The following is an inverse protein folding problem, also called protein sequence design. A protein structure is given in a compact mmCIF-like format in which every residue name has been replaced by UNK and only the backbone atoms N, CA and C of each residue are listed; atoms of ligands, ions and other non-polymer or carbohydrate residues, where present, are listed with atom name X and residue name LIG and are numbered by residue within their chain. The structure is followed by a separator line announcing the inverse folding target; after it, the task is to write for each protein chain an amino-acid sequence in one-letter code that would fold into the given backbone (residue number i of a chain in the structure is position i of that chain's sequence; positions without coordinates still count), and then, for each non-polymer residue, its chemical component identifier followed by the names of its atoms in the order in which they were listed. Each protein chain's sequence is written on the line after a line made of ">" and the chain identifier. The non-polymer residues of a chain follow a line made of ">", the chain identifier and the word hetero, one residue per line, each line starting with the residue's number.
data_IF_845266802823
#
_entry.id   IF_845266802823
#
_cell.length_a   1.000
_cell.length_b   1.000
_cell.length_c   1.000
_cell.angle_alpha   90.00
_cell.angle_beta   90.00
_cell.angle_gamma   90.00
#
_symmetry.space_group_name_H-M   'P 1'
#
loop_
_entity.id
_entity.type
_entity.pdbx_description
1 polymer ?
#
# COMPACT_ATOMS: atom_id res chain seq x y z
N UNK A 1 23.44 30.90 -36.99
CA UNK A 1 22.83 30.43 -36.25
C UNK A 1 23.36 30.42 -34.47
N UNK A 2 22.91 31.14 -34.08
CA UNK A 2 23.35 31.40 -32.40
C UNK A 2 23.46 30.03 -31.66
N UNK A 3 24.65 29.39 -30.65
CA UNK A 3 25.19 28.21 -30.77
C UNK A 3 23.91 28.21 -29.40
N UNK A 4 23.64 26.74 -29.46
CA UNK A 4 22.89 25.66 -28.77
C UNK A 4 23.62 25.33 -27.94
N UNK A 5 23.28 25.51 -26.65
CA UNK A 5 24.47 24.56 -25.65
C UNK A 5 23.61 23.82 -24.55
N UNK A 6 24.48 22.33 -25.11
CA UNK A 6 24.30 20.95 -24.40
C UNK A 6 25.32 20.42 -22.99
N UNK A 7 24.64 20.70 -22.30
CA UNK A 7 25.50 20.39 -20.78
C UNK A 7 24.61 18.46 -19.94
N UNK A 8 25.90 18.08 -19.58
CA UNK A 8 25.33 17.00 -18.69
C UNK A 8 25.08 17.60 -17.63
N UNK A 9 24.23 17.58 -16.82
CA UNK A 9 24.02 18.23 -15.68
C UNK A 9 24.46 17.07 -14.78
N UNK A 10 25.04 17.03 -13.43
CA UNK A 10 25.22 16.36 -12.41
C UNK A 10 24.39 15.38 -12.10
N UNK A 11 23.16 15.22 -12.51
CA UNK A 11 21.98 14.71 -11.70
C UNK A 11 22.07 13.36 -12.86
N UNK A 12 22.64 13.99 -13.84
CA UNK A 12 23.04 12.71 -15.46
C UNK A 12 21.92 13.31 -16.71
N UNK A 13 21.08 14.18 -16.26
CA UNK A 13 20.74 14.62 -17.43
C UNK A 13 20.91 15.71 -18.21
N UNK A 14 20.66 15.07 -19.69
CA UNK A 14 21.05 15.56 -20.49
C UNK A 14 20.48 16.74 -21.28
N UNK A 15 21.06 18.23 -21.19
CA UNK A 15 19.61 19.11 -21.36
C UNK A 15 20.00 19.62 -22.46
N UNK A 16 19.22 20.24 -23.64
CA UNK A 16 18.88 20.58 -25.05
C UNK A 16 18.38 22.35 -24.21
N UNK A 17 19.44 23.78 -24.63
CA UNK A 17 18.41 24.72 -24.38
C UNK A 17 18.35 25.28 -26.03
N UNK A 18 17.42 26.14 -25.92
CA UNK A 18 17.15 26.87 -27.34
C UNK A 18 17.99 28.19 -27.61
N UNK A 19 18.25 28.42 -28.70
CA UNK A 19 18.83 28.99 -29.26
C UNK A 19 18.64 30.87 -29.33
N UNK A 20 19.55 31.76 -29.14
CA UNK A 20 18.65 33.15 -29.78
C UNK A 20 18.27 33.94 -27.80
N UNK A 21 16.82 34.22 -28.48
CA UNK A 21 16.24 34.47 -27.17
C UNK A 21 15.87 33.43 -26.25
N UNK A 22 15.80 32.07 -26.55
CA UNK A 22 15.18 31.39 -26.09
C UNK A 22 16.12 30.25 -24.78
N UNK A 23 17.16 30.89 -24.95
CA UNK A 23 18.55 30.80 -24.21
C UNK A 23 18.73 29.80 -22.49
N UNK A 24 17.55 30.15 -22.13
CA UNK A 24 17.22 29.64 -21.14
C UNK A 24 15.97 28.66 -20.66
N UNK A 25 15.21 28.69 -22.16
CA UNK A 25 14.51 27.69 -21.95
C UNK A 25 14.61 26.14 -22.63
N UNK A 26 14.82 25.26 -21.78
CA UNK A 26 14.83 23.51 -22.04
C UNK A 26 14.07 23.13 -23.22
N UNK A 27 14.66 23.16 -23.86
CA UNK A 27 13.43 22.65 -25.77
C UNK A 27 14.13 20.66 -25.55
N UNK A 28 14.48 20.25 -24.97
CA UNK A 28 14.94 18.54 -24.54
C UNK A 28 15.49 18.51 -23.38
N UNK A 29 15.25 17.20 -22.90
CA UNK A 29 16.06 16.72 -22.19
C UNK A 29 15.94 14.88 -22.05
N UNK A 30 17.22 14.23 -21.53
CA UNK A 30 16.83 13.27 -21.63
C UNK A 30 16.08 12.29 -20.64
N UNK A 31 15.69 13.18 -19.67
CA UNK A 31 14.61 12.44 -18.21
C UNK A 31 13.96 12.19 -19.05
N UNK A 32 13.38 13.16 -20.14
CA UNK A 32 11.52 12.85 -20.54
C UNK A 32 11.66 11.54 -20.92
N UNK A 33 12.78 10.81 -21.79
CA UNK A 33 12.61 9.86 -22.97
C UNK A 33 13.74 8.80 -21.76
N UNK A 34 13.14 8.24 -20.83
CA UNK A 34 13.96 6.74 -20.15
C UNK A 34 14.13 5.81 -20.75
N UNK A 35 15.08 4.94 -20.66
CA UNK A 35 15.55 3.72 -21.57
C UNK A 35 14.66 2.58 -20.48
N UNK A 36 15.42 1.52 -19.97
CA UNK A 36 15.53 0.85 -19.18
C UNK A 36 15.61 0.66 -17.75
N UNK A 37 15.77 2.17 -17.30
CA UNK A 37 16.34 3.01 -16.35
C UNK A 37 15.91 4.02 -15.82
N UNK A 38 15.09 4.16 -14.54
CA UNK A 38 15.03 5.47 -13.60
C UNK A 38 16.43 5.74 -12.68
N UNK A 39 16.54 6.88 -13.02
CA UNK A 39 17.68 7.54 -12.15
C UNK A 39 16.72 8.73 -10.74
N UNK A 40 17.96 8.64 -9.82
CA UNK A 40 17.37 10.06 -9.04
C UNK A 40 16.91 11.36 -9.31
N UNK A 41 15.61 11.77 -8.82
CA UNK A 41 14.77 12.92 -9.80
C UNK A 41 14.47 12.56 -11.35
N UNK A 42 14.36 11.25 -12.11
CA UNK A 42 14.16 10.78 -12.92
C UNK A 42 12.07 10.84 -12.28
N UNK A 43 11.17 11.10 -13.47
CA UNK A 43 9.87 10.60 -13.43
C UNK A 43 9.57 9.56 -14.27
N UNK A 44 8.55 8.80 -13.38
CA UNK A 44 8.04 8.03 -14.02
C UNK A 44 6.23 8.20 -14.14
N UNK A 45 5.17 8.39 -14.68
CA UNK A 45 3.91 8.34 -15.22
C UNK A 45 3.70 9.25 -16.41
N UNK A 46 2.42 10.12 -15.51
CA UNK A 46 2.05 10.80 -16.95
C UNK A 46 1.89 12.71 -16.99
N UNK A 47 2.22 13.27 -17.94
CA UNK A 47 1.62 14.01 -18.03
C UNK A 47 0.17 14.26 -18.44
N UNK A 48 -0.78 14.91 -18.11
CA UNK A 48 -2.27 14.60 -18.25
C UNK A 48 -2.55 15.57 -19.26
N UNK A 49 -1.98 16.77 -19.32
CA UNK A 49 -2.07 18.00 -20.51
C UNK A 49 -2.09 17.24 -21.62
N UNK A 50 -0.90 16.39 -22.10
CA UNK A 50 -0.10 16.15 -23.17
C UNK A 50 -0.69 14.80 -23.32
N UNK A 51 -0.61 13.88 -22.65
CA UNK A 51 -1.12 12.36 -22.86
C UNK A 51 0.17 11.95 -22.26
N UNK A 52 1.43 12.41 -22.15
CA UNK A 52 2.63 11.99 -22.96
C UNK A 52 3.23 11.04 -20.94
N UNK A 53 3.56 10.11 -21.35
CA UNK A 53 4.32 8.56 -20.80
C UNK A 53 5.49 8.89 -20.02
N UNK A 54 6.27 9.41 -18.89
CA UNK A 54 7.46 8.77 -18.47
C UNK A 54 7.72 7.27 -18.31
N UNK A 55 7.97 6.40 -19.05
CA UNK A 55 8.14 5.40 -18.89
C UNK A 55 9.51 4.32 -18.83
N UNK A 56 9.62 3.26 -18.42
CA UNK A 56 10.66 2.46 -18.95
C UNK A 56 10.47 1.15 -19.53
N UNK A 57 11.37 1.25 -20.88
CA UNK A 57 11.31 -0.23 -21.43
C UNK A 57 12.44 -1.01 -21.37
N UNK A 58 12.42 -2.45 -21.05
CA UNK A 58 14.00 -3.81 -21.17
C UNK A 58 14.59 -3.14 -22.05
N UNK A 59 15.78 -3.75 -21.99
CA UNK A 59 16.63 -4.30 -23.03
C UNK A 59 16.01 -5.36 -23.92
N UNK A 60 16.51 -5.88 -24.98
CA UNK A 60 16.18 -6.95 -25.94
C UNK A 60 16.58 -8.03 -24.90
N UNK A 61 17.82 -7.83 -24.86
CA UNK A 61 19.07 -8.67 -23.94
C UNK A 61 20.46 -8.06 -23.44
N UNK A 62 20.89 -8.86 -22.33
CA UNK A 62 22.31 -8.20 -21.53
C UNK A 62 23.01 -7.79 -22.24
N UNK A 63 23.22 -7.73 -23.94
CA UNK A 63 24.58 -7.19 -24.29
C UNK A 63 23.67 -6.22 -25.97
N UNK A 64 22.05 -6.52 -25.75
CA UNK A 64 21.33 -5.61 -27.20
C UNK A 64 20.76 -4.80 -26.36
N UNK A 65 20.63 -3.11 -26.06
CA UNK A 65 19.95 -2.34 -25.89
C UNK A 65 18.84 -1.65 -26.74
N UNK A 66 18.66 -3.04 -27.81
CA UNK A 66 17.49 -2.06 -28.50
C UNK A 66 16.36 -2.58 -27.27
N UNK A 67 14.93 -2.04 -27.85
CA UNK A 67 14.23 -2.01 -27.14
C UNK A 67 13.88 -3.74 -26.96
N UNK A 68 13.30 -3.84 -25.67
CA UNK A 68 12.90 -5.18 -25.45
C UNK A 68 11.45 -5.02 -25.19
N UNK A 69 11.21 -6.52 -24.87
CA UNK A 69 9.47 -6.86 -24.72
C UNK A 69 8.80 -6.67 -23.50
N UNK A 70 9.31 -6.23 -22.55
CA UNK A 70 8.83 -5.72 -21.04
C UNK A 70 8.84 -4.16 -20.77
N UNK A 71 7.77 -3.46 -20.42
CA UNK A 71 7.89 -2.08 -20.28
C UNK A 71 6.75 -1.96 -19.36
N UNK A 72 6.65 -0.69 -18.60
CA UNK A 72 5.58 -0.43 -17.55
C UNK A 72 4.79 0.88 -18.10
N UNK A 73 3.62 1.26 -17.66
CA UNK A 73 3.06 1.60 -18.59
C UNK A 73 2.02 2.40 -16.93
N UNK A 74 2.03 3.45 -16.81
CA UNK A 74 0.19 3.64 -16.25
C UNK A 74 -1.02 4.11 -16.36
N UNK A 75 -1.55 3.36 -15.77
CA UNK A 75 -3.21 3.24 -15.99
C UNK A 75 -3.85 4.47 -14.82
N UNK A 76 -4.71 5.43 -15.62
CA UNK A 76 -5.42 6.46 -14.48
C UNK A 76 -6.65 5.83 -13.64
N UNK A 77 -7.38 4.51 -14.62
CA UNK A 77 -8.44 4.33 -14.02
C UNK A 77 -8.71 4.31 -12.74
N UNK A 78 -9.99 4.89 -11.73
CA UNK A 78 -9.99 4.74 -10.70
C UNK A 78 -9.18 5.27 -9.86
N UNK A 79 -7.73 4.85 -9.77
CA UNK A 79 -6.88 5.62 -8.89
C UNK A 79 -5.84 5.14 -9.78
N UNK A 80 -4.56 6.39 -10.08
CA UNK A 80 -3.52 5.82 -11.57
C UNK A 80 -2.98 4.78 -10.28
N UNK A 81 -2.74 3.40 -11.70
CA UNK A 81 -1.36 2.35 -11.10
C UNK A 81 -0.44 2.35 -11.91
N UNK A 82 0.93 1.66 -11.43
CA UNK A 82 2.03 1.46 -12.59
C UNK A 82 1.92 0.31 -12.85
N UNK A 83 1.67 -0.59 -14.07
CA UNK A 83 1.50 -2.13 -14.49
C UNK A 83 2.78 -2.65 -15.23
N UNK A 84 3.50 -3.96 -15.06
CA UNK A 84 4.62 -4.51 -16.10
C UNK A 84 3.73 -4.93 -17.02
N UNK A 85 3.93 -4.41 -18.16
CA UNK A 85 4.22 -5.49 -19.36
C UNK A 85 4.96 -6.03 -19.86
N UNK A 86 4.65 -6.99 -20.48
CA UNK A 86 5.23 -7.94 -21.64
C UNK A 86 4.03 -7.99 -22.95
N UNK A 87 5.01 -7.00 -23.74
CA UNK A 87 4.05 -6.83 -25.06
C UNK A 87 2.69 -6.28 -24.52
N UNK A 88 1.42 -7.04 -24.73
CA UNK A 88 0.39 -6.23 -24.26
C UNK A 88 -0.05 -6.60 -22.87
N UNK A 89 0.45 -7.90 -22.43
CA UNK A 89 -0.27 -8.64 -21.20
C UNK A 89 0.54 -8.20 -19.81
N UNK A 90 -0.64 -7.81 -18.74
CA UNK A 90 -0.32 -7.45 -17.36
C UNK A 90 0.62 -8.58 -16.66
N UNK A 91 1.83 -8.35 -15.96
CA UNK A 91 2.91 -9.18 -15.50
C UNK A 91 2.62 -8.57 -14.05
N UNK A 92 2.73 -7.56 -13.86
CA UNK A 92 2.46 -6.91 -12.48
C UNK A 92 1.73 -5.96 -12.10
N UNK A 93 1.66 -5.29 -10.91
CA UNK A 93 0.83 -4.20 -10.55
C UNK A 93 1.33 -3.80 -9.31
N UNK A 94 1.59 -2.42 -9.55
CA UNK A 94 2.65 -1.93 -8.13
C UNK A 94 1.51 -1.21 -6.97
N UNK A 95 0.04 -1.88 -7.28
CA UNK A 95 -0.78 -0.93 -6.81
C UNK A 95 -1.07 0.56 -6.54
N UNK A 96 -2.60 1.00 -5.99
CA UNK A 96 -2.40 2.67 -6.39
C UNK A 96 -1.38 3.46 -4.91
N UNK A 97 -1.39 4.56 -5.17
CA UNK A 97 -0.13 5.26 -4.20
C UNK A 97 -2.01 5.65 -3.09
N UNK A 98 -1.31 5.50 -2.00
CA UNK A 98 -2.05 5.74 -0.46
C UNK A 98 -1.51 6.31 0.13
N UNK A 99 -1.00 7.74 0.12
CA UNK A 99 -0.47 8.70 0.52
C UNK A 99 1.12 8.40 1.20
N UNK A 100 1.33 7.21 1.17
CA UNK A 100 3.05 6.80 1.70
C UNK A 100 3.49 6.36 0.78
N UNK A 101 2.89 5.47 -0.09
CA UNK A 101 3.71 4.80 -1.07
C UNK A 101 3.14 4.06 -2.26
N UNK A 102 3.55 3.74 -2.91
CA UNK A 102 2.83 2.40 -3.67
C UNK A 102 1.69 1.27 -3.03
N UNK A 103 1.18 1.24 -2.65
CA UNK A 103 0.45 0.01 -1.88
C UNK A 103 0.89 -1.92 -2.40
N UNK A 104 1.41 -1.89 -3.09
CA UNK A 104 2.09 -3.05 -3.67
C UNK A 104 3.24 -3.24 -3.82
N UNK A 105 4.42 -2.20 -2.83
CA UNK A 105 5.69 -2.24 -3.07
C UNK A 105 5.94 -1.67 -1.67
N UNK A 106 6.22 -2.36 -0.27
CA UNK A 106 6.31 -2.53 1.16
C UNK A 106 7.77 -1.73 0.98
N UNK A 107 8.10 -2.10 1.01
CA UNK A 107 9.97 -1.74 0.62
C UNK A 107 10.21 -0.07 -0.10
N UNK A 108 9.47 0.45 -0.62
CA UNK A 108 9.40 1.99 -0.87
C UNK A 108 9.57 2.73 0.63
N UNK A 109 9.17 2.54 1.66
CA UNK A 109 9.10 3.06 3.09
C UNK A 109 10.12 2.48 3.88
N UNK A 110 10.33 1.32 3.73
CA UNK A 110 10.86 0.65 4.70
C UNK A 110 12.58 1.08 5.36
N UNK A 111 13.18 1.89 4.43
CA UNK A 111 14.34 2.08 4.15
C UNK A 111 15.03 3.56 4.36
N UNK A 112 14.89 4.41 5.14
CA UNK A 112 15.03 5.34 5.01
C UNK A 112 16.00 6.18 3.76
N UNK A 113 16.76 5.21 3.12
CA UNK A 113 17.56 5.86 1.97
C UNK A 113 16.77 6.61 0.98
N UNK A 114 16.03 6.61 0.82
CA UNK A 114 15.14 6.90 -0.61
C UNK A 114 13.91 7.93 0.05
N UNK A 115 14.04 9.38 -0.62
CA UNK A 115 12.83 9.95 -0.43
C UNK A 115 11.89 10.03 -1.58
N UNK A 116 10.83 9.30 -1.62
CA UNK A 116 9.89 8.92 -2.38
C UNK A 116 9.38 10.86 -2.88
N UNK A 117 9.10 11.15 -3.94
CA UNK A 117 7.92 12.02 -4.22
C UNK A 117 7.43 12.11 -5.55
N UNK A 118 6.06 12.50 -4.89
CA UNK A 118 4.84 11.81 -5.59
C UNK A 118 4.38 13.08 -5.96
N UNK A 119 4.10 13.30 -7.03
CA UNK A 119 3.02 14.30 -7.47
C UNK A 119 1.78 14.31 -8.40
N UNK A 120 0.56 14.56 -8.27
CA UNK A 120 -0.92 14.13 -8.62
C UNK A 120 -1.51 15.31 -8.17
N UNK A 121 -1.74 16.62 -9.73
CA UNK A 121 -2.24 17.35 -9.48
C UNK A 121 -3.07 17.40 -10.77
N UNK A 122 -3.70 18.84 -11.50
CA UNK A 122 -4.01 18.92 -12.62
C UNK A 122 -3.28 18.40 -13.79
N UNK A 123 -1.70 18.78 -13.37
CA UNK A 123 -1.15 19.15 -14.95
C UNK A 123 -0.18 17.21 -15.03
N UNK A 124 0.00 17.13 -14.40
CA UNK A 124 0.61 15.74 -13.76
C UNK A 124 0.46 14.54 -12.65
N UNK A 125 0.70 13.41 -12.99
CA UNK A 125 0.71 12.77 -11.96
C UNK A 125 2.11 11.43 -12.11
N UNK A 126 2.88 12.01 -11.24
CA UNK A 126 4.52 11.06 -11.40
C UNK A 126 4.74 10.48 -10.22
N UNK A 127 5.32 9.70 -10.18
CA UNK A 127 6.92 9.08 -9.25
C UNK A 127 7.85 9.29 -9.33
N UNK A 128 8.18 10.23 -8.73
CA UNK A 128 10.52 10.20 -8.63
C UNK A 128 11.15 9.67 -7.35
N UNK A 129 12.26 9.87 -7.39
CA UNK A 129 12.83 9.45 -5.74
C UNK A 129 14.05 10.58 -5.86
N UNK A 130 14.44 10.34 -4.42
CA UNK A 130 15.59 11.11 -4.51
C UNK A 130 16.49 9.96 -3.67
N UNK A 131 18.02 10.10 -3.57
CA UNK A 131 18.60 9.33 -2.13
C UNK A 131 19.52 10.42 -1.06
N UNK A 132 18.83 10.09 -0.20
CA UNK A 132 19.18 10.73 1.19
C UNK A 132 20.65 11.27 1.20
N UNK A 133 21.07 10.27 1.33
CA UNK A 133 23.00 10.27 1.58
C UNK A 133 23.36 9.95 -0.17
N UNK A 134 23.95 11.20 -0.31
CA UNK A 134 24.76 11.13 -2.05
C UNK A 134 26.09 9.88 -2.38
N UNK A 135 26.23 9.51 -1.12
CA UNK A 135 27.74 8.39 -1.66
C UNK A 135 26.77 6.92 -1.90
N UNK A 136 25.63 6.71 -1.80
CA UNK A 136 24.98 5.58 -2.60
C UNK A 136 23.91 6.15 -3.81
N UNK A 137 24.89 5.16 -4.53
CA UNK A 137 24.07 5.02 -5.79
C UNK A 137 23.30 3.86 -5.76
N UNK A 138 21.76 4.66 -6.67
CA UNK A 138 20.61 3.24 -6.77
C UNK A 138 19.95 3.68 -7.61
N UNK A 139 19.31 2.69 -8.84
CA UNK A 139 18.65 2.75 -10.14
C UNK A 139 17.67 2.38 -9.66
N UNK A 140 16.46 2.17 -10.54
CA UNK A 140 14.84 1.35 -10.95
C UNK A 140 15.75 0.92 -12.04
N UNK A 141 15.47 -0.68 -12.68
CA UNK A 141 15.65 -1.09 -13.99
C UNK A 141 15.07 -2.11 -13.93
N UNK A 142 14.13 -2.28 -15.20
CA UNK A 142 13.56 -3.06 -16.13
C UNK A 142 14.29 -4.25 -17.10
N UNK A 143 14.11 -5.42 -16.02
CA UNK A 143 15.30 -6.45 -16.80
C UNK A 143 14.87 -6.76 -17.82
N UNK A 144 15.97 -7.36 -18.87
CA UNK A 144 16.00 -8.59 -19.85
C UNK A 144 14.25 -9.46 -19.77
N UNK A 145 14.56 -10.02 -18.69
CA UNK A 145 13.46 -11.24 -18.09
C UNK A 145 12.68 -10.35 -17.51
N UNK A 146 12.14 -9.25 -17.23
CA UNK A 146 10.34 -8.53 -17.53
C UNK A 146 10.29 -8.82 -15.59
N UNK A 147 11.81 -8.16 -15.13
CA UNK A 147 11.43 -7.91 -13.42
C UNK A 147 11.77 -6.44 -13.72
N UNK A 148 11.04 -5.46 -12.77
CA UNK A 148 11.40 -4.19 -12.13
C UNK A 148 12.36 -4.44 -10.60
N UNK A 149 13.72 -3.64 -10.97
CA UNK A 149 14.02 -4.12 -10.01
C UNK A 149 15.19 -2.61 -9.41
N UNK A 150 14.81 -2.51 -8.11
CA UNK A 150 16.02 -1.71 -6.95
C UNK A 150 17.15 -1.94 -7.02
N UNK A 151 18.15 -1.20 -7.47
CA UNK A 151 19.20 -1.90 -7.75
C UNK A 151 20.32 -0.70 -6.87
N UNK A 152 20.92 -1.04 -5.80
CA UNK A 152 22.03 -0.42 -4.93
C UNK A 152 23.32 -0.85 -5.00
N UNK A 153 24.54 0.08 -5.34
CA UNK A 153 25.58 0.17 -5.41
C UNK A 153 26.45 -0.37 -4.54
N UNK A 154 27.03 -1.42 -4.18
CA UNK A 154 27.96 -1.86 -3.22
C UNK A 154 29.87 -1.85 -3.26
N UNK A 155 29.80 -0.54 -2.54
CA UNK A 155 31.73 -0.42 -3.00
C UNK A 155 32.43 -1.53 -2.71
N UNK A 156 32.72 -1.96 -1.81
CA UNK A 156 32.96 -3.16 -0.99
C UNK A 156 33.04 -4.46 -2.02
N UNK A 157 31.89 -4.73 -2.47
CA UNK A 157 32.08 -5.74 -3.53
C UNK A 157 32.52 -5.19 -5.14
N UNK A 158 32.08 -4.06 -5.74
CA UNK A 158 32.31 -3.35 -6.85
C UNK A 158 31.21 -3.43 -7.34
N UNK A 159 29.52 -4.22 -7.17
CA UNK A 159 28.20 -4.59 -7.77
C UNK A 159 27.21 -4.21 -7.16
N UNK A 160 26.26 -3.91 -8.72
CA UNK A 160 24.76 -4.18 -8.02
C UNK A 160 24.12 -4.64 -7.06
N UNK A 161 23.53 -4.80 -6.02
CA UNK A 161 23.05 -5.20 -4.73
C UNK A 161 21.15 -5.15 -5.36
N UNK A 162 20.72 -5.80 -5.65
CA UNK A 162 19.15 -6.09 -5.79
C UNK A 162 18.72 -5.76 -4.25
N UNK A 163 17.99 -4.93 -4.28
CA UNK A 163 17.46 -4.35 -3.22
C UNK A 163 16.06 -4.80 -3.19
N UNK A 164 15.24 -4.81 -4.21
CA UNK A 164 14.02 -5.28 -4.14
C UNK A 164 13.79 -5.55 -5.40
N UNK A 165 13.15 -6.51 -5.88
CA UNK A 165 12.26 -6.26 -7.42
C UNK A 165 10.57 -7.48 -7.14
N UNK A 166 10.30 -6.92 -8.34
CA UNK A 166 9.06 -7.17 -9.16
C UNK A 166 8.50 -7.51 -10.30
N UNK A 167 7.88 -8.97 -10.11
CA UNK A 167 7.56 -10.03 -9.28
C UNK A 167 8.69 -10.60 -8.69
N UNK A 168 8.31 -10.49 -7.27
CA UNK A 168 9.20 -11.31 -6.60
C UNK A 168 8.45 -12.77 -6.30
N UNK A 169 7.77 -13.27 -6.44
CA UNK A 169 6.88 -14.37 -5.36
C UNK A 169 5.35 -14.70 -6.84
N UNK A 170 4.77 -15.83 -6.48
CA UNK A 170 3.91 -15.75 -7.10
C UNK A 170 2.27 -15.10 -6.83
N UNK A 171 2.66 -14.17 -5.61
CA UNK A 171 1.41 -13.51 -5.43
C UNK A 171 1.89 -11.71 -5.86
N UNK A 172 2.44 -11.52 -6.33
CA UNK A 172 3.07 -10.44 -7.28
C UNK A 172 2.13 -10.76 -8.82
N UNK A 173 2.84 -11.65 -9.14
CA UNK A 173 2.13 -12.35 -10.56
C UNK A 173 0.70 -11.56 -10.51
N UNK A 174 0.54 -11.01 -11.52
CA UNK A 174 -1.23 -10.24 -11.76
C UNK A 174 -2.27 -10.83 -11.72
N UNK A 175 -2.96 -10.97 -10.89
CA UNK A 175 -4.04 -12.03 -11.22
C UNK A 175 -4.21 -13.30 -11.01
N UNK A 176 -3.04 -13.67 -10.24
CA UNK A 176 -2.90 -15.05 -9.75
C UNK A 176 -3.65 -16.09 -9.08
N UNK A 177 -4.92 -15.08 -8.11
CA UNK A 177 -5.60 -16.00 -7.61
C UNK A 177 -7.32 -15.81 -8.11
N UNK A 178 -7.07 -15.18 -9.55
CA UNK A 178 -8.45 -14.84 -10.14
C UNK A 178 -9.36 -14.18 -9.33
N UNK A 179 -10.26 -13.96 -9.69
CA UNK A 179 -11.54 -12.90 -9.38
C UNK A 179 -11.80 -13.50 -8.06
N UNK A 180 -11.89 -12.02 -7.12
CA UNK A 180 -12.43 -12.52 -5.70
C UNK A 180 -11.86 -13.53 -4.59
N UNK A 181 -10.27 -12.98 -5.06
CA UNK A 181 -9.19 -14.35 -4.94
C UNK A 181 -8.01 -13.50 -4.07
N UNK A 182 -7.87 -13.69 -2.52
CA UNK A 182 -6.25 -13.21 -2.20
C UNK A 182 -5.09 -14.13 -1.98
N UNK A 183 -4.32 -13.28 -2.58
CA UNK A 183 -2.98 -14.30 -2.33
C UNK A 183 -2.10 -14.40 -1.72
N UNK A 184 -2.06 -15.01 -0.72
CA UNK A 184 -1.59 -15.05 0.80
C UNK A 184 -0.75 -16.19 0.59
N UNK A 185 0.88 -15.58 0.63
CA UNK A 185 1.87 -16.41 1.08
C UNK A 185 2.44 -17.11 1.75
N UNK A 186 2.22 -16.48 2.91
CA UNK A 186 2.49 -16.78 4.30
C UNK A 186 1.48 -18.21 4.43
N UNK A 187 0.77 -18.87 3.64
CA UNK A 187 -0.36 -20.00 4.60
C UNK A 187 1.40 -20.96 3.66
N UNK A 188 1.46 -21.72 4.95
CA UNK A 188 2.37 -22.57 5.25
C UNK A 188 1.59 -24.21 4.65
N UNK A 189 2.39 -24.72 3.84
CA UNK A 189 2.10 -26.12 3.26
C UNK A 189 0.39 -26.25 2.53
N UNK A 190 -0.05 -24.98 2.39
CA UNK A 190 -1.77 -24.87 1.92
C UNK A 190 -1.19 -24.11 0.28
N UNK A 191 -2.67 -23.95 -0.51
CA UNK A 191 -2.51 -23.58 -1.54
C UNK A 191 -2.47 -21.44 -0.98
N UNK A 192 -1.87 -20.82 -1.52
CA UNK A 192 -1.86 -19.22 -1.40
C UNK A 192 -2.68 -18.44 -1.81
N UNK A 193 -2.97 -19.35 -2.74
CA UNK A 193 -5.04 -18.53 -2.92
C UNK A 193 -5.94 -19.14 -1.74
N UNK A 194 -6.70 -17.93 -1.08
CA UNK A 194 -7.81 -18.45 -0.72
C UNK A 194 -9.02 -17.40 -1.16
N UNK A 195 -10.50 -17.91 -0.93
CA UNK A 195 -11.31 -16.92 -1.61
C UNK A 195 -11.72 -15.74 -0.39
N UNK A 196 -11.80 -14.45 -0.87
CA UNK A 196 -12.34 -13.34 0.04
C UNK A 196 -13.65 -14.09 0.37
N UNK A 197 -13.98 -12.80 2.19
CA UNK A 197 -14.93 -13.42 2.84
C UNK A 197 -16.30 -13.21 2.14
N UNK A 198 -17.12 -14.60 2.42
CA UNK A 198 -18.79 -14.76 1.43
C UNK A 198 -18.34 -14.99 0.38
N UNK A 199 -16.91 -16.42 0.30
CA UNK A 199 -17.10 -16.52 -1.63
C UNK A 199 -16.56 -17.66 -1.20
N UNK A 200 -16.35 -18.66 -2.30
CA UNK A 200 -15.84 -19.86 -2.96
C UNK A 200 -15.56 -20.30 -3.76
N UNK A 201 -14.81 -21.33 -4.33
CA UNK A 201 -13.81 -21.39 -5.76
C UNK A 201 -15.25 -21.89 -6.52
N UNK A 202 -14.93 -20.79 -7.76
CA UNK A 202 -15.69 -21.50 -9.04
C UNK A 202 -15.95 -22.73 -9.57
N UNK A 203 -14.58 -23.47 -9.43
CA UNK A 203 -14.55 -24.79 -9.85
C UNK A 203 -13.69 -25.76 -8.78
N UNK A 204 -14.23 -26.00 -7.99
CA UNK A 204 -13.38 -26.83 -7.17
C UNK A 204 -12.23 -27.72 -7.61
N UNK A 205 -12.41 -28.33 -8.52
CA UNK A 205 -11.65 -29.62 -9.06
C UNK A 205 -10.62 -28.84 -9.36
N UNK A 206 -10.69 -27.37 -9.61
CA UNK A 206 -9.46 -26.79 -10.37
C UNK A 206 -8.33 -26.28 -9.03
N UNK A 207 -9.51 -25.62 -8.17
CA UNK A 207 -8.87 -25.57 -6.83
C UNK A 207 -8.11 -26.34 -5.89
N UNK A 208 -8.30 -27.65 -5.83
CA UNK A 208 -7.89 -28.90 -5.55
C UNK A 208 -6.76 -28.97 -6.42
N UNK A 209 -6.37 -28.92 -7.76
CA UNK A 209 -4.96 -29.02 -8.22
C UNK A 209 -3.71 -27.59 -8.35
N UNK A 210 -4.54 -26.26 -6.86
CA UNK A 210 -4.03 -25.19 -6.98
C UNK A 210 -3.81 -24.56 -8.07
N UNK A 211 -4.75 -24.70 -9.10
CA UNK A 211 -5.19 -24.00 -9.87
C UNK A 211 -6.58 -22.74 -9.79
N UNK A 212 -6.10 -21.34 -9.54
CA UNK A 212 -7.36 -20.23 -9.22
C UNK A 212 -7.64 -19.42 -10.27
N UNK A 213 -7.21 -19.87 -11.42
CA UNK A 213 -7.80 -18.57 -12.57
C UNK A 213 -8.98 -18.31 -12.65
N UNK A 214 -9.34 -19.39 -12.75
CA UNK A 214 -11.48 -18.96 -12.40
C UNK A 214 -11.74 -18.30 -11.04
N UNK A 215 -11.01 -18.13 -10.31
CA UNK A 215 -10.99 -17.17 -8.49
C UNK A 215 -12.64 -17.88 -8.49
N UNK A 216 -13.01 -17.17 -7.59
CA UNK A 216 -13.94 -17.31 -6.84
C UNK A 216 -15.42 -16.93 -6.85
N UNK A 217 -16.62 -17.33 -6.82
CA UNK A 217 -17.81 -17.30 -6.78
C UNK A 217 -18.40 -17.02 -5.68
N UNK A 218 -19.84 -15.76 -5.34
CA UNK A 218 -20.30 -16.02 -4.00
C UNK A 218 -20.78 -17.36 -3.22
N UNK A 219 -20.72 -17.17 -2.18
CA UNK A 219 -21.28 -18.64 -1.66
C UNK A 219 -23.07 -18.21 -1.93
N UNK A 220 -23.42 -19.69 -2.50
CA UNK A 220 -25.11 -19.83 -2.25
C UNK A 220 -26.29 -19.04 -1.37
N UNK A 221 -27.15 -18.77 -1.36
CA UNK A 221 -27.82 -17.72 -0.68
C UNK A 221 -27.38 -16.67 0.40
N UNK A 222 -26.10 -15.83 -0.47
CA UNK A 222 -26.00 -14.78 0.14
C UNK A 222 -26.31 -13.42 -0.72
N UNK A 223 -27.06 -13.20 0.38
CA UNK A 223 -27.73 -11.77 -0.53
C UNK A 223 -27.33 -10.43 0.33
N UNK A 224 -26.28 -9.96 -0.82
CA UNK A 224 -25.48 -8.51 -0.75
C UNK A 224 -26.26 -6.89 -1.74
N UNK A 225 -27.34 -7.37 -1.78
CA UNK A 225 -28.21 -5.81 -1.93
C UNK A 225 -29.20 -5.43 -0.70
N UNK A 226 -28.96 -4.85 0.02
CA UNK A 226 -29.77 -3.99 1.00
C UNK A 226 -29.06 -3.04 1.40
N UNK A 227 -29.80 -2.02 1.98
CA UNK A 227 -29.41 -0.81 1.77
C UNK A 227 -29.47 -0.36 3.70
N UNK A 228 -29.22 -1.55 4.24
CA UNK A 228 -29.13 -1.18 6.21
C UNK A 228 -28.71 -2.79 6.11
N UNK A 229 -27.81 -1.70 7.60
CA UNK A 229 -26.77 -3.19 8.39
C UNK A 229 -27.26 -4.19 8.75
N UNK A 230 -28.57 -4.44 8.95
CA UNK A 230 -29.24 -5.44 8.71
C UNK A 230 -29.35 -6.73 7.76
N UNK A 231 -28.82 -5.86 6.48
CA UNK A 231 -29.10 -6.65 5.58
C UNK A 231 -27.82 -7.27 4.86
N UNK A 232 -27.05 -6.32 4.91
CA UNK A 232 -25.29 -6.74 4.34
C UNK A 232 -24.78 -5.75 5.49
N UNK A 233 -22.88 -6.20 5.90
CA UNK A 233 -22.39 -5.40 6.43
C UNK A 233 -20.72 -5.27 5.49
N UNK A 234 -19.60 -5.32 6.28
CA UNK A 234 -18.65 -5.05 5.93
C UNK A 234 -17.94 -5.89 6.47
N UNK A 235 -16.67 -7.10 6.15
CA UNK A 235 -15.75 -7.36 6.70
C UNK A 235 -14.54 -6.72 6.29
N UNK A 236 -13.77 -6.22 7.57
CA UNK A 236 -12.33 -5.80 6.97
C UNK A 236 -11.57 -6.81 7.08
N UNK A 237 -10.35 -6.38 5.89
CA UNK A 237 -9.28 -7.20 5.48
C UNK A 237 -7.83 -6.29 6.00
N UNK A 238 -7.18 -6.71 6.43
CA UNK A 238 -6.14 -5.88 7.13
C UNK A 238 -4.71 -6.18 6.41
N UNK A 239 -3.54 -5.25 6.21
CA UNK A 239 -2.40 -5.32 5.65
C UNK A 239 -2.36 -6.44 4.11
N UNK A 240 -3.29 -5.54 3.29
CA UNK A 240 -3.47 -6.28 1.98
C UNK A 240 -2.49 -5.22 0.77
N UNK A 241 -1.94 -5.40 -0.58
CA UNK A 241 -2.37 -5.03 -1.50
C UNK A 241 -3.54 -4.72 -2.15
N UNK A 242 -4.36 -3.76 -2.16
CA UNK A 242 -5.98 -3.35 -2.34
C UNK A 242 -5.99 -4.17 -3.94
N UNK A 243 -7.17 -4.65 -4.10
CA UNK A 243 -7.55 -4.80 -5.55
C UNK A 243 -6.95 -3.34 -6.45
N UNK A 244 -7.01 -3.73 -8.03
CA UNK A 244 -6.78 -3.12 -8.99
C UNK A 244 -8.29 -2.21 -9.22
N UNK A 245 -7.80 -1.30 -9.28
CA UNK A 245 -8.73 0.05 -9.62
C UNK A 245 -9.37 0.28 -10.68
N UNK A 246 -9.14 -0.63 -11.85
CA UNK A 246 -9.75 -0.40 -12.98
C UNK A 246 -11.46 0.38 -12.91
N UNK A 247 -12.00 -0.76 -11.92
CA UNK A 247 -13.35 -0.37 -11.71
C UNK A 247 -14.03 -0.18 -10.15
N UNK A 248 -12.78 0.64 -9.73
CA UNK A 248 -12.82 1.48 -8.44
C UNK A 248 -13.22 3.08 -9.03
N UNK A 249 -13.97 3.77 -8.19
CA UNK A 249 -14.07 5.13 -8.37
C UNK A 249 -13.34 5.88 -6.96
N UNK A 250 -12.69 6.90 -7.27
CA UNK A 250 -12.05 7.88 -6.24
C UNK A 250 -12.62 9.01 -5.43
N UNK A 251 -12.74 9.33 -4.79
CA UNK A 251 -13.11 10.63 -3.72
C UNK A 251 -12.19 10.81 -2.71
N UNK A 252 -11.36 11.92 -3.37
CA UNK A 252 -10.50 12.43 -1.92
C UNK A 252 -11.04 13.51 -0.42
N UNK A 253 -12.36 13.91 -0.87
CA UNK A 253 -13.03 14.99 0.05
C UNK A 253 -13.35 13.97 1.05
N UNK A 254 -14.55 12.33 0.73
CA UNK A 254 -14.82 11.82 1.59
C UNK A 254 -14.08 11.12 2.77
N UNK A 255 -14.62 11.29 4.07
CA UNK A 255 -14.00 10.15 4.85
C UNK A 255 -13.87 8.90 4.58
N UNK A 256 -13.73 8.07 5.45
CA UNK A 256 -14.00 6.67 5.82
C UNK A 256 -15.50 5.72 5.89
N UNK A 257 -16.51 6.80 6.87
CA UNK A 257 -17.23 6.56 7.48
C UNK A 257 -18.41 6.76 5.70
N UNK A 258 -18.64 8.23 5.52
CA UNK A 258 -19.23 8.29 4.15
C UNK A 258 -18.83 7.32 2.89
N UNK A 259 -18.08 6.72 2.80
CA UNK A 259 -17.49 5.65 1.91
C UNK A 259 -17.89 4.63 1.83
N UNK A 260 -17.91 3.92 3.44
CA UNK A 260 -19.38 2.96 3.87
C UNK A 260 -20.26 3.30 3.33
N UNK A 261 -20.92 4.53 3.87
CA UNK A 261 -22.71 4.60 3.66
C UNK A 261 -22.79 4.84 1.98
N UNK A 262 -21.87 5.18 0.88
CA UNK A 262 -22.05 5.79 -0.52
C UNK A 262 -21.71 4.41 -0.68
N UNK A 263 -21.01 3.26 -0.24
CA UNK A 263 -20.59 1.51 -0.73
C UNK A 263 -22.48 1.16 -0.10
N UNK A 264 -22.88 0.98 0.56
CA UNK A 264 -23.78 0.55 1.12
C UNK A 264 -24.89 1.09 0.44
N UNK A 265 -25.51 1.71 -0.28
CA UNK A 265 -26.69 2.87 -0.55
C UNK A 265 -26.50 2.29 -2.28
N UNK A 266 -25.39 1.84 -2.57
CA UNK A 266 -25.18 1.44 -4.23
C UNK A 266 -25.26 -0.13 -4.04
N UNK A 267 -25.65 -1.14 -4.67
CA UNK A 267 -26.20 -3.05 -4.41
C UNK A 267 -25.01 -3.52 -5.33
N UNK A 268 -24.62 -2.51 -6.34
CA UNK A 268 -23.09 -2.73 -6.85
C UNK A 268 -21.88 -2.53 -6.52
N UNK A 269 -21.70 -2.03 -5.43
CA UNK A 269 -20.47 -1.80 -4.91
C UNK A 269 -20.00 -3.42 -4.08
N UNK A 270 -18.66 -3.82 -4.85
CA UNK A 270 -18.18 -4.87 -4.15
C UNK A 270 -17.89 -4.96 -2.34
N UNK A 271 -16.60 -3.51 -2.72
CA UNK A 271 -15.54 -2.83 -1.45
C UNK A 271 -15.55 -1.52 -1.18
N UNK A 272 -14.82 -0.66 0.06
CA UNK A 272 -14.39 0.29 -0.21
C UNK A 272 -13.29 0.08 0.65
N UNK A 273 -12.10 1.31 0.93
CA UNK A 273 -11.08 1.62 1.56
C UNK A 273 -10.66 3.35 1.26
N UNK A 274 -10.05 3.64 2.31
CA UNK A 274 -9.29 4.86 2.10
C UNK A 274 -8.42 4.78 0.77
N UNK A 275 -8.40 6.15 0.83
CA UNK A 275 -7.97 6.56 -0.69
C UNK A 275 -6.10 7.07 0.02
N UNK A 276 -6.01 7.70 0.88
CA UNK A 276 -4.71 8.16 1.91
C UNK A 276 -5.21 7.45 3.36
N UNK A 277 -3.71 6.67 3.82
CA UNK A 277 -3.69 6.16 4.97
C UNK A 277 -3.09 6.61 5.94
N UNK A 278 -2.63 8.22 5.59
CA UNK A 278 -1.84 9.29 6.50
C UNK A 278 -2.82 9.77 7.37
N UNK A 279 -2.13 10.19 8.37
CA UNK A 279 -3.16 11.13 9.81
C UNK A 279 -4.10 10.48 10.09
N UNK A 280 -4.60 9.63 10.17
CA UNK A 280 -5.63 8.75 10.16
C UNK A 280 -6.36 8.33 9.55
N UNK A 281 -6.04 8.52 7.41
CA UNK A 281 -7.11 7.83 6.93
C UNK A 281 -8.17 9.50 6.33
N UNK A 282 -7.77 9.68 5.06
CA UNK A 282 -8.32 10.30 4.02
C UNK A 282 -8.92 9.51 2.49
N UNK A 283 -10.19 10.11 2.48
CA UNK A 283 -10.54 9.82 0.95
C UNK A 283 -10.79 8.39 0.96
N UNK A 284 -11.64 8.09 -0.23
CA UNK A 284 -12.45 7.34 -0.52
C UNK A 284 -12.56 6.47 -1.80
N UNK A 285 -11.85 5.15 -1.97
CA UNK A 285 -12.10 4.41 -3.34
C UNK A 285 -13.16 3.13 -2.88
N UNK A 286 -14.04 3.45 -3.87
CA UNK A 286 -15.00 2.01 -3.60
C UNK A 286 -14.94 1.58 -5.18
N UNK A 287 -15.43 -0.15 -4.93
CA UNK A 287 -15.03 -1.15 -6.30
C UNK A 287 -16.68 -1.37 -6.62
N UNK A 288 -16.59 -1.58 -8.39
CA UNK A 288 -18.09 -1.95 -8.43
C UNK A 288 -17.92 -2.61 -9.62
N UNK A 289 -17.71 -4.26 -9.39
CA UNK A 289 -17.17 -5.32 -9.88
C UNK A 289 -16.41 -6.18 -9.28
N UNK A 290 -15.67 -7.13 -10.16
CA UNK A 290 -15.10 -8.09 -9.60
C UNK A 290 -13.39 -7.16 -8.79
N UNK A 291 -13.24 -7.89 -7.70
CA UNK A 291 -12.29 -7.35 -7.05
C UNK A 291 -10.95 -8.52 -7.60
N UNK A 292 -9.89 -8.08 -8.06
CA UNK A 292 -8.76 -9.21 -8.71
C UNK A 292 -7.29 -8.42 -7.72
N UNK A 293 -6.09 -9.28 -7.97
CA UNK A 293 -5.31 -8.99 -7.76
C UNK A 293 -5.22 -8.51 -6.50
N UNK A 294 -5.27 -8.87 -5.30
CA UNK A 294 -5.55 -9.03 -4.29
C UNK A 294 -4.59 -9.89 -3.56
N UNK A 295 -3.17 -9.22 -2.40
CA UNK A 295 -2.19 -9.96 -1.87
C UNK A 295 -2.30 -9.52 -0.60
N UNK A 296 -1.99 -10.67 0.30
CA UNK A 296 -1.44 -10.38 1.91
C UNK A 296 -0.26 -10.19 1.96
N UNK A 297 0.18 -9.07 3.26
CA UNK A 297 1.03 -8.22 3.48
C UNK A 297 1.57 -8.98 4.82
N UNK A 298 2.45 -9.19 5.48
CA UNK A 298 2.74 -9.46 6.95
C UNK A 298 2.65 -8.30 7.84
N UNK A 299 2.86 -7.50 7.44
CA UNK A 299 3.17 -5.79 8.37
C UNK A 299 3.22 -4.68 7.44
N UNK A 300 2.64 -4.93 6.43
CA UNK A 300 2.37 -3.75 5.03
C UNK A 300 1.24 -3.60 4.63
N UNK A 301 0.73 -2.74 3.60
CA UNK A 301 -0.41 -2.77 2.92
C UNK A 301 -1.64 -1.63 3.44
N UNK A 302 -2.19 -1.86 3.54
CA UNK A 302 -3.80 -1.20 3.82
C UNK A 302 -5.18 -1.82 4.04
N UNK A 303 -6.06 -1.49 5.01
CA UNK A 303 -7.13 -2.25 5.02
C UNK A 303 -8.13 -1.66 3.72
N UNK A 304 -9.12 -3.09 3.52
CA UNK A 304 -10.20 -3.07 2.42
C UNK A 304 -11.31 -3.76 3.62
N UNK A 305 -12.82 -2.86 3.08
CA UNK A 305 -13.68 -3.31 3.69
C UNK A 305 -14.55 -4.23 2.26
N UNK A 306 -14.33 -5.63 2.59
CA UNK A 306 -15.15 -6.00 1.75
C UNK A 306 -16.86 -6.70 2.41
N UNK A 307 -17.42 -6.36 1.13
CA UNK A 307 -19.11 -6.40 0.98
C UNK A 307 -20.10 -7.65 1.25
N UNK A 308 -20.59 -8.57 2.74
CA UNK A 308 -20.98 -9.71 2.56
C UNK A 308 -22.57 -9.50 3.03
N UNK A 309 -23.14 -10.63 3.13
CA UNK A 309 -24.47 -10.57 3.77
C UNK A 309 -24.32 -10.54 5.44
N UNK A 310 -25.41 -10.17 5.94
CA UNK A 310 -25.47 -10.25 7.55
C UNK A 310 -24.95 -11.43 8.14
N UNK A 311 -25.73 -12.91 7.61
CA UNK A 311 -24.77 -14.23 7.83
C UNK A 311 -23.75 -14.67 7.70
N UNK A 312 -22.65 -13.78 6.84
CA UNK A 312 -21.04 -13.78 6.88
C UNK A 312 -20.57 -13.33 7.82
N UNK A 313 -21.33 -11.74 8.05
CA UNK A 313 -21.09 -11.34 9.03
C UNK A 313 -20.87 -11.78 10.71
N UNK A 314 -21.57 -12.16 10.78
CA UNK A 314 -21.99 -13.13 12.03
C UNK A 314 -20.52 -13.71 12.73
N UNK A 315 -20.52 -14.63 11.11
CA UNK A 315 -19.46 -16.09 10.92
C UNK A 315 -17.99 -15.61 10.90
N UNK A 316 -18.10 -14.48 10.45
CA UNK A 316 -16.36 -13.36 10.70
C UNK A 316 -16.26 -12.83 12.18
N UNK A 317 -17.47 -12.23 12.91
CA UNK A 317 -17.30 -12.28 14.14
C UNK A 317 -16.74 -13.11 15.37
N UNK A 318 -17.55 -14.38 14.88
CA UNK A 318 -17.48 -15.69 15.46
C UNK A 318 -15.56 -16.16 15.95
N UNK A 319 -15.39 -15.61 14.47
CA UNK A 319 -13.83 -15.90 14.02
C UNK A 319 -12.84 -15.52 14.99
N UNK A 320 -13.82 -13.62 14.92
CA UNK A 320 -12.67 -12.88 15.47
C UNK A 320 -12.24 -13.47 17.27
N UNK A 321 -13.45 -13.47 17.57
CA UNK A 321 -13.68 -13.60 18.87
C UNK A 321 -13.00 -15.21 19.40
N UNK A 322 -12.89 -15.62 18.86
CA UNK A 322 -11.83 -17.39 18.70
C UNK A 322 -10.30 -17.29 18.49
N UNK A 323 -9.96 -15.86 18.04
CA UNK A 323 -8.46 -15.76 17.71
C UNK A 323 -8.88 -13.87 17.06
N UNK A 324 -7.82 -13.12 18.05
CA UNK A 324 -8.02 -11.83 18.44
C UNK A 324 -7.42 -10.96 17.18
N UNK A 325 -6.77 -11.55 16.29
CA UNK A 325 -5.43 -11.63 15.27
C UNK A 325 -6.11 -10.57 13.62
N UNK A 326 -7.00 -10.63 13.59
CA UNK A 326 -7.84 -10.36 11.94
C UNK A 326 -9.20 -9.81 11.46
N UNK A 327 -10.01 -9.85 12.59
CA UNK A 327 -11.19 -9.15 11.95
C UNK A 327 -11.79 -7.76 13.34
N UNK A 328 -11.72 -6.52 13.00
CA UNK A 328 -11.92 -5.24 13.75
C UNK A 328 -13.37 -5.05 13.27
N UNK A 329 -14.25 -4.35 13.92
CA UNK A 329 -15.31 -3.50 13.44
C UNK A 329 -14.92 -2.17 13.41
N UNK A 330 -15.89 -1.86 12.35
CA UNK A 330 -15.97 -0.55 11.96
C UNK A 330 -17.19 0.07 12.76
N UNK A 331 -17.41 0.36 14.02
CA UNK A 331 -18.53 1.12 14.40
C UNK A 331 -19.71 0.64 14.61
N UNK A 332 -20.27 -0.04 15.94
CA UNK A 332 -21.31 0.87 16.60
C UNK A 332 -20.97 0.84 17.88
N UNK A 333 -20.83 2.28 18.58
CA UNK A 333 -21.61 1.79 20.13
C UNK A 333 -22.19 1.18 20.81
N UNK A 334 -21.72 0.56 21.39
CA UNK A 334 -22.43 -0.69 22.07
C UNK A 334 -22.67 0.14 23.80
N UNK A 335 -23.91 0.62 23.96
CA UNK A 335 -23.94 1.45 25.13
C UNK A 335 -24.08 0.31 26.17
N UNK A 336 -22.85 -0.14 27.24
CA UNK A 336 -23.37 -1.08 28.23
C UNK A 336 -23.96 -0.32 29.60
N UNK A 337 -25.27 -0.22 29.52
CA UNK A 337 -26.13 -0.54 30.59
C UNK A 337 -26.88 -1.72 30.55
N UNK A 338 -26.36 -2.09 31.88
CA UNK A 338 -27.10 -3.62 32.02
C UNK A 338 -26.10 -4.76 32.44
N UNK A 339 -24.96 -5.05 32.66
CA UNK A 339 -24.26 -6.04 33.49
C UNK A 339 -23.73 -5.58 34.61
N UNK A 340 -24.89 -5.29 35.60
CA UNK A 340 -24.90 -5.74 36.92
C UNK A 340 -25.99 -6.67 37.13
N UNK A 341 -26.20 -7.63 37.43
CA UNK A 341 -26.76 -8.64 37.91
C UNK A 341 -25.94 -10.17 37.57
N UNK A 342 -25.61 -11.27 38.56
CA UNK A 342 -24.94 -12.52 38.42
C UNK A 342 -23.59 -12.55 38.56
N UNK A 343 -22.78 -12.39 39.67
CA UNK A 343 -22.40 -13.05 40.67
C UNK A 343 -21.94 -12.93 41.91
N UNK A 344 -23.14 -13.30 42.81
CA UNK A 344 -22.75 -13.58 44.16
C UNK A 344 -23.54 -15.01 44.95
N UNK A 345 -22.46 -15.75 44.41
CA UNK A 345 -22.54 -17.48 45.91
C UNK A 345 -21.39 -17.60 44.85
N UNK A 346 -20.46 -17.84 46.09
CA UNK A 346 -20.12 -18.99 46.50
C UNK A 346 -18.47 -18.77 47.27
N UNK A 347 -18.36 -18.16 48.53
CA UNK A 347 -17.30 -18.10 49.65
C UNK A 347 -17.80 -19.61 49.96
N UNK A 348 -16.15 -20.54 50.52
CA UNK A 348 -15.91 -21.15 51.59
C UNK A 348 -14.66 -21.58 52.11
N UNK A 349 -13.88 -20.90 52.95
CA UNK A 349 -12.79 -20.92 53.04
C UNK A 349 -12.01 -22.56 53.05
N UNK A 350 -10.47 -22.17 53.06
CA UNK A 350 -9.48 -22.91 54.01
C UNK A 350 -8.08 -22.30 54.00
N UNK A 351 -7.41 -22.00 55.19
CA UNK A 351 -6.36 -21.71 56.03
C UNK A 351 -4.70 -22.02 55.03
N UNK A 352 -3.87 -21.01 55.18
CA UNK A 352 -2.83 -21.11 55.44
C UNK A 352 -2.04 -21.76 55.82
N UNK A 353 -0.48 -22.29 55.56
CA UNK A 353 0.35 -22.02 55.99
C UNK A 353 1.56 -21.40 54.84
N UNK A 354 2.82 -20.09 54.96
CA UNK A 354 4.01 -20.11 54.46
C UNK A 354 5.01 -20.87 54.69
N UNK A 355 6.35 -21.26 54.34
CA UNK A 355 7.47 -19.91 54.19
C UNK A 355 8.26 -19.08 53.26
N UNK A 356 8.76 -18.62 53.35
CA UNK A 356 10.28 -17.45 52.95
C UNK A 356 10.36 -16.97 51.63
N UNK A 357 10.78 -15.46 51.45
CA UNK A 357 11.44 -15.00 50.22
C UNK A 357 12.95 -15.31 50.54
N UNK A 358 13.86 -14.34 49.77
CA UNK A 358 14.24 -13.29 50.02
C UNK A 358 13.91 -12.76 48.63
N UNK A 359 13.91 -11.34 48.26
CA UNK A 359 13.93 -9.97 48.00
C UNK A 359 15.24 -9.90 46.76
N UNK A 360 14.26 -9.26 45.71
CA UNK A 360 14.84 -7.88 45.06
C UNK A 360 13.41 -6.84 44.75
N UNK A 361 13.64 -5.58 45.03
CA UNK A 361 13.03 -4.80 44.47
C UNK A 361 12.92 -3.77 43.95
N UNK A 362 11.71 -3.50 42.94
CA UNK A 362 11.84 -1.88 42.55
C UNK A 362 10.69 -1.17 42.72
N UNK A 363 10.70 -0.03 42.42
CA UNK A 363 9.47 0.66 43.02
C UNK A 363 8.86 1.82 42.13
N UNK A 364 7.12 1.32 41.49
CA UNK A 364 6.45 2.11 41.11
C UNK A 364 6.37 3.53 41.32
N UNK A 365 6.36 4.61 40.93
CA UNK A 365 5.97 6.16 41.11
C UNK A 365 5.00 6.29 39.70
N UNK A 366 3.76 6.15 39.64
CA UNK A 366 2.32 7.02 39.54
C UNK A 366 2.92 8.61 39.77
N UNK A 367 2.36 9.43 38.73
CA UNK A 367 2.09 10.87 39.60
C UNK A 367 0.69 11.61 38.45
N UNK A 368 -0.52 11.22 38.87
CA UNK A 368 -1.36 12.00 38.08
C UNK A 368 -1.75 13.49 39.31
N UNK A 369 -1.50 14.51 38.76
CA UNK A 369 -2.46 15.63 39.06
C UNK A 369 -2.89 16.61 37.57
N UNK A 370 -4.69 16.59 37.40
CA UNK A 370 -4.89 17.68 36.20
C UNK A 370 -4.82 18.77 37.43
N UNK A 371 -5.00 20.35 36.40
CA UNK A 371 -5.82 21.15 36.85
C UNK A 371 -4.79 22.63 35.61
N UNK A 372 -6.33 22.72 34.94
CA UNK A 372 -6.02 23.93 34.24
C UNK A 372 -6.68 25.42 34.93
N UNK A 373 -6.75 26.51 35.26
CA UNK A 373 -6.65 27.34 34.22
C UNK A 373 -5.49 28.57 34.01
N UNK A 374 -6.23 29.33 32.57
CA UNK A 374 -6.33 30.59 32.58
C UNK A 374 -4.74 32.01 32.61
N UNK A 375 -5.15 32.52 31.41
CA UNK A 375 -4.00 34.21 31.49
C UNK A 375 -2.36 33.69 31.30
N UNK A 376 -2.24 34.57 30.00
CA UNK A 376 -1.85 35.55 29.79
C UNK A 376 -0.28 35.71 30.40
N UNK A 377 1.01 35.72 29.77
CA UNK A 377 1.83 37.06 29.58
C UNK A 377 3.22 36.29 29.03
N UNK A 378 3.53 36.99 27.66
CA UNK A 378 4.99 36.46 27.04
C UNK A 378 6.46 36.29 28.14
N UNK A 379 6.94 35.39 28.16
CA UNK A 379 8.93 35.11 28.71
C UNK A 379 9.56 34.72 27.31
N UNK A 380 10.21 35.25 26.46
CA UNK A 380 11.20 34.51 25.91
C UNK A 380 11.81 33.56 26.88
N UNK A 381 12.35 31.90 26.19
CA UNK A 381 13.16 31.78 26.74
C UNK A 381 14.28 31.30 25.88
N UNK A 382 15.67 32.38 25.83
CA UNK A 382 16.94 31.46 25.65
C UNK A 382 17.22 30.02 25.73
N UNK A 383 17.51 29.36 24.50
CA UNK A 383 17.77 28.10 25.30
C UNK A 383 19.32 28.14 25.06
N UNK A 384 20.48 27.99 25.94
CA UNK A 384 21.87 27.43 25.66
C UNK A 384 22.14 26.53 26.05
N UNK A 385 22.50 25.68 24.87
CA UNK A 385 23.46 24.81 24.15
C UNK A 385 24.71 24.35 25.27
N UNK A 386 24.61 23.26 25.80
CA UNK A 386 25.87 22.89 26.67
C UNK A 386 26.54 21.45 26.06
N UNK A 387 27.32 21.86 24.81
CA UNK A 387 28.30 20.40 24.64
C UNK A 387 28.85 19.75 25.76
N UNK A 388 28.95 18.57 25.81
CA UNK A 388 29.53 17.95 26.83
C UNK A 388 30.07 16.71 25.82
N UNK A 389 31.63 16.72 25.65
CA UNK A 389 32.67 16.11 24.48
C UNK A 389 32.98 14.94 25.98
N UNK A 390 32.44 13.18 25.33
CA UNK A 390 32.70 12.21 26.18
C UNK A 390 33.84 11.31 25.69
N UNK A 391 34.74 11.20 26.62
CA UNK A 391 36.22 10.48 26.32
C UNK A 391 36.32 9.69 25.20
#
# INVERSE_FOLDING_TARGET
>A
MPPIHRPLMETGNLVLFGGGQNRGIISWQSFDYPTNTLLPHMKEGVNLTSGFQWRLTSWKSKDDPGTGNFGDMMDLNGSPQIFLYKNSEKIWRSGPFNGIQLNGIPDMTTYLIFRMLYVDNEDAFSVSYSVSDPTFFSRLTISESGTVERLTWQESQQRWVRFWSAPMDDCDHYRHCGSFGLCDPYRSNEFECKCLPGYEPKVESEWYLKDAINGCRRKPGEQICGNTSADVGFIKLTSVKVPDTRNAMANRTLGLKDCEDLCLKNCSCTAYASANVSDGGSGCLTWYGDLIDTRQFSNAGQDVYIRVSASELEIGQQKADNHPGIISRSGSVINFRNLFDIVEAQSTNSVLPQPNQPTSSYTVMSVNSAENPTSTKESTNEITLTVIEGR
#
